data_IF_267456327526
#
_entry.id   IF_267456327526
#
_cell.length_a   1.000
_cell.length_b   1.000
_cell.length_c   1.000
_cell.angle_alpha   90.00
_cell.angle_beta   90.00
_cell.angle_gamma   90.00
#
_symmetry.space_group_name_H-M   'P 1'
#
loop_
_entity.id
_entity.type
_entity.pdbx_description
1 polymer ?
#
# COMPACT_ATOMS: atom_id res chain seq x y z
N UNK A 1 18.06 3.79 -44.51
CA UNK A 1 19.12 3.53 -44.76
C UNK A 1 19.63 4.40 -44.04
N UNK A 2 20.93 4.50 -43.01
CA UNK A 2 21.94 5.38 -42.57
C UNK A 2 21.89 6.91 -42.83
N UNK A 3 22.59 8.24 -41.73
CA UNK A 3 23.42 7.58 -40.70
C UNK A 3 23.54 9.67 -40.68
N UNK A 4 23.19 9.71 -39.31
CA UNK A 4 24.01 10.94 -38.73
C UNK A 4 25.77 10.47 -38.56
N UNK A 5 26.61 11.52 -38.38
CA UNK A 5 26.61 12.72 -37.93
C UNK A 5 28.40 13.56 -38.13
N UNK A 6 28.65 14.79 -38.07
CA UNK A 6 29.56 14.94 -37.21
C UNK A 6 29.76 16.54 -37.99
N UNK A 7 31.07 17.50 -37.53
CA UNK A 7 31.79 17.89 -35.87
C UNK A 7 32.71 19.13 -36.49
N UNK A 8 33.06 20.04 -35.76
CA UNK A 8 33.87 21.20 -35.84
C UNK A 8 33.80 22.23 -34.26
N UNK A 9 34.66 21.71 -32.90
CA UNK A 9 36.05 22.83 -33.15
C UNK A 9 36.28 24.15 -33.12
N UNK A 10 36.70 24.73 -32.74
CA UNK A 10 37.60 24.88 -31.48
C UNK A 10 38.15 26.84 -31.32
N UNK A 11 38.45 26.41 -30.22
CA UNK A 11 39.71 27.47 -29.35
C UNK A 11 39.01 28.90 -28.32
N UNK A 12 39.46 28.86 -27.81
CA UNK A 12 40.95 29.19 -26.45
C UNK A 12 41.28 30.05 -26.99
N UNK A 13 41.50 31.09 -25.29
CA UNK A 13 42.50 31.93 -25.46
C UNK A 13 42.94 32.47 -23.63
N UNK A 14 44.03 32.40 -23.51
CA UNK A 14 45.04 32.27 -21.96
C UNK A 14 45.18 33.47 -20.91
N UNK A 15 45.42 33.76 -20.22
CA UNK A 15 46.38 33.76 -18.78
C UNK A 15 46.55 35.43 -18.86
N UNK A 16 47.05 35.95 -17.40
CA UNK A 16 47.24 35.88 -16.35
C UNK A 16 47.53 36.50 -15.52
N UNK A 17 47.75 36.89 -14.33
CA UNK A 17 48.58 37.24 -13.40
C UNK A 17 48.80 38.95 -12.64
N UNK A 18 49.24 39.34 -11.54
CA UNK A 18 49.27 38.72 -10.54
C UNK A 18 49.47 39.96 -9.28
N UNK A 19 49.02 40.58 -7.87
CA UNK A 19 50.32 41.20 -6.85
C UNK A 19 48.65 41.43 -6.18
N UNK A 20 48.53 41.11 -4.67
CA UNK A 20 49.06 40.96 -3.51
C UNK A 20 48.81 42.24 -3.23
N UNK A 21 48.79 42.41 -1.32
CA UNK A 21 49.07 42.65 -0.37
C UNK A 21 48.39 42.81 0.77
N UNK A 22 48.67 41.47 1.95
CA UNK A 22 48.55 42.18 3.26
C UNK A 22 46.66 41.16 3.89
N UNK A 23 46.80 40.60 5.04
CA UNK A 23 47.12 40.15 5.94
C UNK A 23 46.36 39.57 6.88
N UNK A 24 47.26 38.57 7.48
CA UNK A 24 46.71 37.65 8.77
C UNK A 24 45.71 36.27 8.56
N UNK A 25 46.86 35.57 9.15
CA UNK A 25 45.83 34.23 9.05
C UNK A 25 46.82 33.23 10.36
N UNK A 26 46.33 32.43 10.87
CA UNK A 26 45.44 31.81 11.25
C UNK A 26 44.53 31.32 12.40
N UNK A 27 43.42 30.34 12.93
CA UNK A 27 43.29 29.66 13.60
C UNK A 27 42.51 28.58 12.75
N UNK A 28 42.32 27.18 12.53
CA UNK A 28 41.87 26.12 12.36
C UNK A 28 40.18 25.87 12.88
N UNK A 29 39.20 25.72 12.01
CA UNK A 29 38.66 24.39 11.71
C UNK A 29 38.49 23.64 10.69
N UNK A 30 38.26 23.02 10.31
CA UNK A 30 37.97 22.39 9.11
C UNK A 30 36.44 21.52 9.83
N UNK A 31 35.45 22.18 9.01
CA UNK A 31 33.91 21.13 8.82
C UNK A 31 33.16 21.29 7.79
N UNK A 32 33.34 20.75 6.80
CA UNK A 32 32.60 19.56 5.98
C UNK A 32 31.17 20.17 5.45
N UNK A 33 31.12 19.53 4.27
CA UNK A 33 29.87 19.66 3.81
C UNK A 33 28.94 18.64 4.13
N UNK A 34 27.79 19.28 4.25
CA UNK A 34 26.68 18.46 4.99
C UNK A 34 26.14 17.47 3.86
N UNK A 35 26.66 16.34 3.45
CA UNK A 35 26.60 15.03 3.30
C UNK A 35 24.76 15.05 3.82
N UNK A 36 24.03 15.47 2.46
CA UNK A 36 22.38 15.13 2.86
C UNK A 36 22.30 13.45 2.38
N UNK A 37 22.99 12.67 3.58
CA UNK A 37 22.37 11.32 3.67
C UNK A 37 22.33 11.11 5.31
N UNK A 38 20.85 11.96 5.24
CA UNK A 38 20.96 11.96 7.28
C UNK A 38 19.46 10.49 7.01
N UNK A 39 20.07 9.33 7.26
CA UNK A 39 19.61 8.59 8.39
C UNK A 39 18.22 8.30 8.35
N UNK A 40 17.24 7.88 7.33
CA UNK A 40 16.10 7.81 7.38
C UNK A 40 15.53 6.63 8.75
N UNK A 41 15.72 7.01 9.56
CA UNK A 41 15.67 6.41 10.98
C UNK A 41 13.66 5.85 10.98
N UNK A 42 13.79 4.52 11.38
CA UNK A 42 12.74 3.93 11.51
C UNK A 42 11.94 4.86 12.81
N UNK A 43 10.86 5.14 11.82
CA UNK A 43 10.07 5.51 12.84
C UNK A 43 8.83 4.31 12.67
N UNK A 44 8.43 4.09 13.84
CA UNK A 44 7.22 3.08 14.09
C UNK A 44 6.08 3.63 12.94
N UNK A 45 5.08 2.51 12.78
CA UNK A 45 4.64 2.07 10.99
C UNK A 45 3.47 3.27 11.70
N UNK A 46 2.53 3.95 10.57
CA UNK A 46 1.74 4.85 10.52
C UNK A 46 1.05 4.24 9.53
N UNK A 47 -0.12 3.31 10.43
CA UNK A 47 -0.81 2.54 8.97
C UNK A 47 -1.92 3.24 8.19
N UNK A 48 -1.24 4.50 7.35
CA UNK A 48 -1.56 4.93 5.94
C UNK A 48 -0.97 6.18 6.13
N UNK A 49 -0.42 6.42 4.90
CA UNK A 49 1.32 7.81 4.50
C UNK A 49 2.39 7.67 5.97
N UNK A 50 3.20 5.92 5.90
CA UNK A 50 4.78 5.59 6.29
C UNK A 50 4.78 4.15 5.67
N UNK A 51 5.95 4.69 5.09
CA UNK A 51 6.67 2.80 4.88
C UNK A 51 6.72 2.26 6.00
N UNK A 52 6.43 0.85 6.00
CA UNK A 52 6.25 -0.20 7.05
C UNK A 52 7.15 -1.36 6.70
N UNK A 53 8.33 -1.11 7.01
CA UNK A 53 10.09 -2.01 6.60
C UNK A 53 9.86 -3.21 7.63
N UNK A 54 9.89 -4.47 7.37
CA UNK A 54 10.11 -5.40 8.33
C UNK A 54 10.27 -6.85 7.42
N UNK A 55 11.21 -7.05 6.44
CA UNK A 55 10.76 -8.65 5.96
C UNK A 55 12.34 -8.83 6.13
N UNK A 56 12.80 -10.12 6.91
CA UNK A 56 14.10 -10.42 7.51
C UNK A 56 13.99 -11.30 6.91
N UNK A 57 15.34 -11.72 6.11
CA UNK A 57 16.02 -12.73 5.16
C UNK A 57 16.41 -13.71 6.18
N UNK A 58 15.59 -15.02 6.22
CA UNK A 58 16.24 -16.20 6.98
C UNK A 58 16.29 -17.72 6.25
N UNK A 59 17.34 -18.49 6.32
CA UNK A 59 17.45 -19.20 5.64
C UNK A 59 15.74 -20.63 5.92
N UNK A 60 15.34 -21.04 5.49
CA UNK A 60 14.00 -21.92 6.09
C UNK A 60 13.68 -22.95 5.07
N UNK A 61 13.33 -24.01 4.71
CA UNK A 61 12.81 -24.87 3.89
C UNK A 61 11.54 -25.31 4.13
N UNK A 62 11.09 -25.23 5.26
CA UNK A 62 9.48 -25.18 5.45
C UNK A 62 9.19 -24.22 6.44
N UNK A 63 7.95 -23.41 6.25
CA UNK A 63 7.76 -22.14 6.89
C UNK A 63 7.23 -22.64 8.20
N UNK A 64 6.92 -24.04 8.55
CA UNK A 64 6.59 -24.39 9.51
C UNK A 64 7.95 -24.25 10.67
N UNK A 65 9.42 -24.52 10.47
CA UNK A 65 9.91 -24.80 11.03
C UNK A 65 10.89 -22.71 11.47
N UNK A 66 9.79 -22.10 10.82
CA UNK A 66 10.22 -20.53 11.19
C UNK A 66 9.99 -20.19 12.57
N UNK A 67 10.89 -19.77 13.09
CA UNK A 67 11.33 -19.46 14.29
C UNK A 67 10.32 -17.46 14.87
N UNK A 68 9.30 -18.05 14.02
CA UNK A 68 8.25 -16.28 14.24
C UNK A 68 8.67 -15.73 15.39
N UNK A 69 8.37 -16.23 16.21
CA UNK A 69 8.71 -15.42 18.15
C UNK A 69 9.84 -14.44 17.72
N UNK A 70 10.85 -14.82 16.92
CA UNK A 70 12.19 -14.00 16.34
C UNK A 70 12.60 -12.87 15.61
N UNK A 71 11.01 -12.63 14.58
CA UNK A 71 10.81 -11.61 13.65
C UNK A 71 10.14 -10.69 14.14
N UNK A 72 10.01 -9.18 13.75
CA UNK A 72 9.58 -8.35 13.97
C UNK A 72 8.33 -8.33 13.40
N UNK A 73 7.45 -7.78 14.57
CA UNK A 73 5.91 -7.52 13.89
C UNK A 73 5.96 -6.19 13.59
N UNK A 74 4.71 -6.15 12.40
CA UNK A 74 4.63 -5.23 11.98
C UNK A 74 3.02 -4.81 12.49
N UNK A 75 2.59 -4.33 13.34
CA UNK A 75 1.34 -4.21 13.55
C UNK A 75 0.59 -3.38 12.79
N UNK A 76 -0.96 -3.77 12.05
CA UNK A 76 -1.55 -3.66 11.27
C UNK A 76 -2.70 -3.28 12.19
N UNK A 77 -3.31 -1.37 11.62
CA UNK A 77 -4.76 -1.20 11.61
C UNK A 77 -5.47 -1.64 10.41
N UNK A 78 -6.27 -2.29 10.79
CA UNK A 78 -7.19 -2.73 9.75
C UNK A 78 -8.96 -2.11 10.03
N UNK A 79 -8.79 -1.48 8.76
CA UNK A 79 -10.34 -0.34 8.83
C UNK A 79 -11.42 -0.93 8.05
N UNK A 80 -12.75 -0.48 8.28
CA UNK A 80 -13.90 -1.56 7.64
C UNK A 80 -13.57 -1.19 6.38
N UNK A 81 -14.24 -1.79 5.38
CA UNK A 81 -14.29 -1.54 3.94
C UNK A 81 -15.60 -1.11 4.27
N UNK A 82 -15.69 0.11 3.70
CA UNK A 82 -17.38 1.21 3.41
C UNK A 82 -17.40 2.15 1.77
N UNK A 83 -16.57 1.41 0.60
CA UNK A 83 -16.34 1.89 -0.50
C UNK A 83 -17.47 1.20 -1.26
N UNK A 84 -17.93 0.02 -1.21
CA UNK A 84 -18.34 -0.51 -2.11
C UNK A 84 -19.68 -1.76 -1.24
N UNK A 85 -20.75 -2.07 -1.69
CA UNK A 85 -21.48 -3.09 -1.02
C UNK A 85 -21.26 -4.26 -1.53
N UNK A 86 -21.23 -5.32 -0.69
CA UNK A 86 -21.91 -5.04 0.19
C UNK A 86 -20.31 -4.43 1.71
N UNK A 87 -21.09 -3.63 2.45
CA UNK A 87 -19.88 -3.33 3.30
C UNK A 87 -19.93 -3.95 4.77
N UNK A 88 -18.79 -2.55 5.49
CA UNK A 88 -19.11 -2.89 6.74
C UNK A 88 -19.20 -1.77 7.70
N UNK A 89 -19.93 -1.41 8.22
CA UNK A 89 -19.79 -0.64 9.69
C UNK A 89 -19.46 -1.04 10.73
N UNK A 90 -18.55 -0.31 11.55
CA UNK A 90 -17.88 -1.30 12.61
C UNK A 90 -16.39 -0.40 13.54
N UNK A 91 -16.12 -0.89 14.36
CA UNK A 91 -15.12 -0.59 14.89
C UNK A 91 -13.51 -1.37 13.96
N UNK A 92 -12.60 -0.25 14.20
CA UNK A 92 -11.76 -0.37 13.64
C UNK A 92 -10.60 -1.86 14.22
N UNK A 93 -9.92 -3.19 13.69
CA UNK A 93 -9.57 -4.31 14.15
C UNK A 93 -8.18 -4.07 13.90
N UNK A 94 -7.42 -4.99 14.66
CA UNK A 94 -5.83 -4.98 14.31
C UNK A 94 -5.31 -6.43 13.98
N UNK A 95 -4.09 -6.70 13.25
CA UNK A 95 -3.61 -7.82 12.88
C UNK A 95 -2.02 -7.72 12.98
N UNK A 96 -1.20 -8.78 13.69
CA UNK A 96 0.03 -9.02 13.40
C UNK A 96 0.37 -9.48 12.19
N UNK A 97 1.63 -8.35 11.72
CA UNK A 97 1.99 -9.19 10.01
C UNK A 97 3.66 -9.40 10.79
N UNK A 98 4.06 -10.27 10.62
CA UNK A 98 5.43 -11.17 10.04
C UNK A 98 6.08 -11.70 9.10
N UNK A 99 6.86 -11.34 8.06
CA UNK A 99 7.39 -11.70 6.72
C UNK A 99 9.02 -12.30 7.46
N UNK A 100 9.40 -13.21 6.25
CA UNK A 100 10.40 -13.30 5.96
C UNK A 100 10.93 -14.13 4.91
N UNK A 101 11.85 -14.22 4.09
CA UNK A 101 12.30 -14.52 2.84
C UNK A 101 13.23 -15.63 2.85
N UNK A 102 13.37 -16.82 2.37
CA UNK A 102 15.06 -17.61 2.22
C UNK A 102 15.19 -16.86 0.84
N UNK A 103 14.94 -15.93 0.05
CA UNK A 103 15.82 -15.32 -1.39
C UNK A 103 14.81 -16.20 -2.79
N UNK A 104 14.36 -17.09 -2.41
CA UNK A 104 13.05 -17.65 -3.80
C UNK A 104 11.83 -17.70 -3.27
N UNK A 105 11.24 -17.87 -2.33
CA UNK A 105 10.50 -17.58 -1.80
C UNK A 105 9.85 -16.95 -0.28
N UNK A 106 8.98 -16.18 0.01
CA UNK A 106 8.43 -15.40 0.81
C UNK A 106 7.36 -15.73 1.39
N UNK A 107 7.58 -16.03 3.18
CA UNK A 107 6.43 -16.53 4.06
C UNK A 107 6.47 -15.31 4.99
N UNK A 108 4.56 -14.97 4.84
CA UNK A 108 4.19 -14.16 5.69
C UNK A 108 2.84 -14.99 6.97
N UNK A 109 3.21 -14.21 8.11
CA UNK A 109 2.11 -14.64 9.08
C UNK A 109 1.49 -13.78 9.33
N UNK A 110 0.00 -13.84 9.87
CA UNK A 110 -1.10 -12.61 10.10
C UNK A 110 -1.54 -13.41 11.26
N UNK A 111 -1.52 -12.95 12.23
CA UNK A 111 -2.05 -12.99 13.86
C UNK A 111 -3.23 -12.02 13.85
N UNK A 112 -4.44 -12.14 14.15
CA UNK A 112 -5.44 -11.64 14.32
C UNK A 112 -6.58 -11.92 15.24
N UNK A 113 -7.27 -11.18 15.99
CA UNK A 113 -7.87 -11.48 16.83
C UNK A 113 -9.55 -11.83 16.84
N UNK A 114 -10.06 -13.25 16.57
CA UNK A 114 -11.51 -13.86 16.34
C UNK A 114 -11.93 -14.12 17.19
N UNK A 115 -13.06 -14.21 18.15
CA UNK A 115 -14.00 -14.36 19.44
C UNK A 115 -14.38 -16.03 18.78
N UNK A 116 -14.43 -16.18 17.17
CA UNK A 116 -15.19 -17.33 17.12
C UNK A 116 -14.33 -18.40 16.04
N UNK A 117 -14.79 -19.44 15.65
CA UNK A 117 -14.03 -20.52 14.66
C UNK A 117 -15.12 -20.94 13.35
N UNK A 118 -15.04 -20.01 12.64
CA UNK A 118 -15.82 -20.09 11.13
C UNK A 118 -15.58 -20.92 10.53
N UNK A 119 -15.80 -22.09 10.01
CA UNK A 119 -15.20 -22.83 9.00
C UNK A 119 -16.17 -22.94 7.77
N UNK A 120 -15.44 -23.15 6.77
CA UNK A 120 -16.02 -23.53 5.34
C UNK A 120 -16.79 -24.36 5.51
N UNK A 121 -18.56 -24.41 4.71
CA UNK A 121 -19.51 -25.80 5.01
C UNK A 121 -19.95 -25.72 3.49
N UNK A 122 -19.88 -26.78 2.73
CA UNK A 122 -20.76 -27.20 1.59
C UNK A 122 -22.01 -27.10 2.00
N UNK A 123 -22.46 -27.23 3.20
CA UNK A 123 -23.95 -27.67 3.56
C UNK A 123 -24.71 -26.43 3.61
N UNK A 124 -24.42 -25.22 4.25
CA UNK A 124 -24.94 -24.26 4.17
C UNK A 124 -24.04 -23.04 3.71
N UNK A 125 -25.28 -22.38 3.38
CA UNK A 125 -25.51 -21.59 1.97
C UNK A 125 -25.03 -19.82 3.27
N UNK A 126 -25.68 -19.67 4.26
CA UNK A 126 -26.29 -19.20 5.25
C UNK A 126 -24.91 -18.68 6.23
N UNK A 127 -23.69 -19.91 6.01
CA UNK A 127 -22.44 -19.66 7.06
C UNK A 127 -21.54 -19.15 6.04
N UNK A 128 -20.63 -18.01 6.83
CA UNK A 128 -19.38 -17.64 6.11
C UNK A 128 -17.79 -18.08 6.97
N UNK A 129 -17.10 -18.63 6.30
CA UNK A 129 -15.52 -18.88 6.83
C UNK A 129 -14.93 -17.91 7.15
N UNK A 130 -13.96 -17.67 8.61
CA UNK A 130 -13.03 -16.96 8.88
C UNK A 130 -11.73 -16.98 7.89
N UNK A 131 -11.58 -16.02 7.12
CA UNK A 131 -10.85 -15.58 5.90
C UNK A 131 -9.81 -14.53 5.77
N UNK A 132 -8.69 -14.93 5.22
CA UNK A 132 -7.41 -13.81 4.93
C UNK A 132 -6.98 -13.92 3.61
N UNK A 133 -7.39 -12.46 3.13
CA UNK A 133 -6.11 -12.29 1.85
C UNK A 133 -4.97 -11.92 2.16
N UNK A 134 -4.05 -11.86 1.55
CA UNK A 134 -2.86 -10.98 1.52
C UNK A 134 -2.45 -10.48 -0.49
N UNK A 135 -2.77 -8.98 -0.49
CA UNK A 135 -2.66 -8.79 -1.29
C UNK A 135 -1.06 -8.27 -1.89
N UNK A 136 -0.41 -8.17 -2.69
CA UNK A 136 1.15 -7.90 -3.48
C UNK A 136 0.63 -7.40 -4.90
N UNK A 137 1.70 -6.04 -4.82
CA UNK A 137 2.01 -5.31 -6.02
C UNK A 137 3.59 -5.96 -6.36
N UNK A 138 3.31 -6.28 -7.44
CA UNK A 138 4.64 -7.10 -8.27
C UNK A 138 4.80 -6.47 -9.30
N UNK A 139 4.39 -5.25 -9.67
CA UNK A 139 4.42 -4.12 -10.84
C UNK A 139 6.17 -3.71 -10.72
N UNK A 140 6.90 -3.53 -9.97
CA UNK A 140 8.29 -2.76 -9.53
C UNK A 140 7.66 -1.47 -9.80
N UNK A 141 6.49 -0.93 -9.72
CA UNK A 141 5.93 0.88 -10.03
C UNK A 141 6.86 1.14 -8.54
N UNK A 142 7.25 2.64 -8.80
CA UNK A 142 7.49 3.53 -7.81
C UNK A 142 6.36 4.46 -7.26
N UNK A 143 5.26 3.83 -8.22
CA UNK A 143 3.71 4.03 -7.08
C UNK A 143 2.92 3.38 -6.82
N UNK A 144 2.24 3.08 -6.14
CA UNK A 144 1.17 2.13 -5.92
C UNK A 144 -0.06 1.81 -6.53
N UNK A 145 -0.04 0.82 -6.58
CA UNK A 145 -1.37 0.03 -7.40
C UNK A 145 -2.94 0.71 -6.52
N UNK A 146 -4.19 0.66 -6.88
CA UNK A 146 -5.22 0.71 -5.85
C UNK A 146 -5.19 -0.63 -5.02
N UNK A 147 -5.03 -0.22 -3.49
CA UNK A 147 -5.10 -1.09 -2.60
C UNK A 147 -6.87 -2.06 -2.74
N UNK A 148 -7.83 -1.36 -3.52
CA UNK A 148 -9.01 -2.31 -3.61
C UNK A 148 -8.64 -2.87 -4.79
N UNK A 149 -7.95 -4.14 -4.38
CA UNK A 149 -7.79 -4.99 -6.12
C UNK A 149 -7.25 -4.96 -7.54
N UNK A 150 -6.03 -3.85 -7.28
CA UNK A 150 -4.92 -3.12 -8.79
C UNK A 150 -5.78 -2.30 -9.33
N UNK A 151 -5.82 -2.33 -10.33
CA UNK A 151 -5.89 -1.16 -11.57
C UNK A 151 -5.93 -2.01 -13.02
N UNK A 152 -6.63 -1.73 -14.02
CA UNK A 152 -6.80 -2.63 -14.91
C UNK A 152 -5.07 -3.06 -15.90
N UNK A 153 -4.33 -2.04 -15.79
CA UNK A 153 -2.88 -2.02 -16.08
C UNK A 153 -1.67 -2.32 -15.08
N UNK A 154 -2.49 -2.38 -13.93
CA UNK A 154 -1.04 -2.37 -12.52
C UNK A 154 -2.08 -3.67 -11.79
N UNK A 155 -2.18 -4.96 -11.92
CA UNK A 155 -2.70 -6.04 -11.42
C UNK A 155 -1.94 -6.01 -10.62
N UNK A 156 -2.59 -6.98 -9.84
CA UNK A 156 -1.86 -7.21 -8.27
C UNK A 156 -2.58 -8.80 -7.83
N UNK A 157 -1.56 -9.53 -7.07
CA UNK A 157 -1.36 -10.84 -6.64
C UNK A 157 -2.69 -10.81 -5.69
N UNK A 158 -3.27 -11.58 -5.01
CA UNK A 158 -4.02 -12.07 -3.81
C UNK A 158 -3.91 -13.62 -3.64
N UNK A 159 -3.09 -13.80 -2.31
CA UNK A 159 -3.03 -14.80 -2.06
C UNK A 159 -4.49 -15.05 -0.80
N UNK A 160 -5.71 -16.03 -1.21
CA UNK A 160 -6.53 -16.11 -0.86
C UNK A 160 -6.86 -17.20 -0.09
N UNK A 161 -6.95 -17.06 1.37
CA UNK A 161 -7.03 -18.44 2.69
C UNK A 161 -8.75 -18.23 3.10
N UNK A 162 -8.84 -19.10 3.52
CA UNK A 162 -10.13 -19.82 3.43
C UNK A 162 -10.44 -20.68 4.83
N UNK A 163 -10.96 -20.55 5.98
CA UNK A 163 -10.95 -22.02 7.15
C UNK A 163 -11.56 -22.67 6.69
N UNK A 164 -11.07 -24.31 6.87
CA UNK A 164 -11.61 -25.42 6.42
C UNK A 164 -11.78 -25.05 5.06
N UNK A 165 -11.24 -24.63 3.68
CA UNK A 165 -10.82 -24.64 2.53
C UNK A 165 -9.78 -24.50 1.81
N UNK A 166 -9.09 -24.47 2.41
CA UNK A 166 -7.12 -23.59 2.55
C UNK A 166 -6.96 -22.38 1.63
N UNK A 167 -6.16 -22.17 0.79
CA UNK A 167 -5.66 -21.05 0.14
C UNK A 167 -5.13 -20.99 -1.31
N UNK A 168 -5.42 -19.80 -2.04
CA UNK A 168 -5.75 -19.96 -3.51
C UNK A 168 -4.57 -18.86 -4.06
N UNK A 169 -4.06 -18.49 -5.56
CA UNK A 169 -3.32 -17.87 -5.87
C UNK A 169 -4.40 -17.23 -7.07
N UNK A 170 -5.30 -15.93 -6.24
CA UNK A 170 -5.70 -15.15 -7.47
C UNK A 170 -4.67 -14.05 -8.14
N UNK A 171 -5.56 -13.35 -9.14
CA UNK A 171 -5.19 -12.33 -9.57
C UNK A 171 -6.25 -10.79 -9.86
N UNK A 172 -6.16 -10.07 -9.61
CA UNK A 172 -6.97 -8.55 -10.15
C UNK A 172 -6.48 -7.92 -10.39
N UNK A 173 -7.45 -7.08 -12.13
CA UNK A 173 -7.15 -5.99 -13.00
C UNK A 173 -7.40 -5.21 -12.04
N UNK A 174 -8.40 -4.55 -11.33
CA UNK A 174 -9.17 -4.24 -10.84
C UNK A 174 -9.75 -4.56 -9.84
N UNK A 175 -10.76 -3.81 -9.04
CA UNK A 175 -11.95 -4.42 -8.28
C UNK A 175 -13.02 -5.20 -9.04
N UNK A 176 -13.77 -6.12 -8.08
CA UNK A 176 -14.52 -7.22 -9.17
C UNK A 176 -13.87 -7.70 -10.33
N UNK A 177 -12.70 -7.68 -10.52
CA UNK A 177 -12.12 -8.58 -11.86
C UNK A 177 -10.96 -9.59 -11.18
N UNK A 178 -11.37 -10.41 -10.07
CA UNK A 178 -10.36 -11.29 -9.19
C UNK A 178 -10.41 -12.53 -10.00
N UNK A 179 -10.14 -13.11 -10.19
CA UNK A 179 -9.85 -14.84 -10.98
C UNK A 179 -8.67 -15.42 -10.59
N UNK A 180 -9.03 -16.60 -10.55
CA UNK A 180 -7.59 -17.57 -10.89
C UNK A 180 -6.05 -17.42 -11.20
N UNK A 181 -5.27 -17.03 -10.65
CA UNK A 181 -3.24 -17.06 -10.78
C UNK A 181 -3.19 -18.37 -12.07
N UNK A 182 -3.80 -17.96 -13.22
CA UNK A 182 -3.51 -19.51 -13.83
C UNK A 182 -1.99 -19.55 -14.23
N UNK A 183 -1.27 -20.27 -14.18
CA UNK A 183 0.32 -21.04 -14.13
C UNK A 183 1.35 -21.00 -12.51
N UNK A 184 0.32 -20.03 -11.41
CA UNK A 184 0.52 -20.09 -10.63
C UNK A 184 0.51 -21.20 -9.47
N UNK A 185 1.51 -21.72 -8.56
CA UNK A 185 1.17 -23.11 -7.62
C UNK A 185 0.49 -21.52 -6.28
N UNK A 186 -0.95 -22.42 -5.77
CA UNK A 186 -1.23 -21.83 -4.52
C UNK A 186 -0.49 -21.44 -3.70
N UNK A 187 -0.37 -20.87 -2.72
CA UNK A 187 0.60 -20.38 -1.38
C UNK A 187 0.44 -22.19 -0.42
N UNK A 188 1.46 -22.31 -0.02
CA UNK A 188 1.33 -23.47 0.83
C UNK A 188 0.94 -22.73 2.68
N UNK A 189 -0.06 -23.72 3.34
CA UNK A 189 -0.80 -22.93 4.48
C UNK A 189 -0.18 -23.64 5.21
N UNK A 190 0.42 -22.96 6.59
CA UNK A 190 -0.13 -23.65 8.04
C UNK A 190 -1.33 -22.56 8.84
N UNK A 191 -2.08 -22.72 8.68
CA UNK A 191 -3.17 -21.85 9.70
C UNK A 191 -3.67 -23.05 11.24
N UNK A 192 -3.50 -21.80 12.16
CA UNK A 192 -3.56 -22.84 13.61
C UNK A 192 -4.91 -21.45 14.36
N UNK A 193 -5.69 -22.32 14.71
CA UNK A 193 -6.64 -21.29 16.02
C UNK A 193 -5.92 -21.48 17.20
N UNK A 194 -6.11 -20.34 17.57
CA UNK A 194 -5.43 -19.40 18.90
C UNK A 194 -7.29 -19.63 20.24
N UNK A 195 -6.82 -19.55 21.34
CA UNK A 195 -7.15 -18.68 22.19
C UNK A 195 -8.07 -17.21 21.88
N UNK A 196 -7.06 -16.25 21.47
CA UNK A 196 -7.66 -15.30 20.81
C UNK A 196 -8.14 -15.35 19.55
N UNK A 197 -7.75 -15.93 18.36
CA UNK A 197 -8.03 -16.15 17.16
C UNK A 197 -7.56 -16.89 16.32
N UNK A 198 -6.55 -16.37 14.87
CA UNK A 198 -5.89 -16.95 14.64
C UNK A 198 -4.71 -16.43 14.00
N UNK A 199 -3.93 -17.75 13.65
CA UNK A 199 -2.63 -17.46 12.93
C UNK A 199 -2.09 -18.60 12.00
N UNK A 200 -2.08 -17.66 10.64
CA UNK A 200 -2.49 -18.35 9.43
C UNK A 200 -0.77 -17.89 8.75
N UNK A 201 0.11 -18.84 8.65
CA UNK A 201 1.16 -18.31 7.92
C UNK A 201 0.80 -18.62 5.89
N UNK A 202 1.20 -18.10 5.05
CA UNK A 202 1.09 -18.04 3.83
C UNK A 202 2.34 -18.48 3.07
N UNK A 203 2.97 -19.19 2.53
CA UNK A 203 4.08 -19.11 1.63
C UNK A 203 4.19 -19.48 0.25
N UNK A 204 5.11 -18.92 0.13
CA UNK A 204 5.09 -19.39 -1.74
C UNK A 204 6.46 -18.48 -2.42
N UNK A 205 6.24 -18.64 -4.16
CA UNK A 205 6.80 -17.85 -4.62
C UNK A 205 6.41 -16.76 -5.31
N UNK A 206 7.00 -15.60 -5.70
CA UNK A 206 6.23 -14.37 -6.10
C UNK A 206 7.03 -13.49 -7.32
N UNK A 207 6.52 -13.31 -8.57
CA UNK A 207 7.11 -12.93 -9.76
C UNK A 207 8.16 -11.90 -9.20
N UNK A 208 8.67 -11.87 -8.39
CA UNK A 208 9.79 -10.28 -7.62
C UNK A 208 11.18 -10.91 -7.53
N UNK A 209 11.64 -9.78 -8.46
CA UNK A 209 12.96 -9.62 -8.43
C UNK A 209 13.98 -9.31 -7.23
N UNK A 210 13.30 -8.51 -6.42
CA UNK A 210 13.73 -7.42 -5.30
C UNK A 210 12.35 -7.31 -4.46
N UNK A 211 13.15 -7.92 -3.19
CA UNK A 211 11.78 -7.38 -1.99
C UNK A 211 11.67 -6.07 -1.41
N UNK A 212 11.75 -5.42 -2.34
CA UNK A 212 10.55 -3.60 -2.18
C UNK A 212 9.12 -4.41 -2.68
N UNK A 213 8.55 -4.81 -1.40
CA UNK A 213 7.39 -5.41 -2.39
C UNK A 213 6.04 -5.00 -1.09
N UNK A 214 5.33 -3.87 -1.41
CA UNK A 214 4.32 -3.89 -1.47
C UNK A 214 3.15 -4.65 -1.01
N UNK A 215 2.69 -5.21 0.42
CA UNK A 215 1.53 -5.89 0.89
C UNK A 215 0.35 -4.99 1.40
N UNK A 216 -0.54 -5.61 1.39
CA UNK A 216 -2.27 -5.54 2.14
C UNK A 216 -2.91 -6.66 2.69
N UNK A 217 -3.12 -6.73 3.33
CA UNK A 217 -4.26 -7.97 4.27
C UNK A 217 -5.10 -7.21 4.33
N UNK A 218 -6.40 -8.21 4.41
CA UNK A 218 -7.88 -8.10 4.97
C UNK A 218 -8.04 -9.00 5.40
N UNK A 219 -9.22 -8.98 6.59
CA UNK A 219 -9.76 -10.34 7.41
C UNK A 219 -11.56 -9.85 6.90
N UNK A 220 -12.15 -11.00 7.56
CA UNK A 220 -13.08 -11.74 8.03
C UNK A 220 -13.58 -12.75 8.20
N UNK A 221 -14.66 -12.12 9.27
CA UNK A 221 -14.99 -12.82 10.43
C UNK A 221 -16.66 -13.46 9.41
N UNK A 222 -16.24 -15.28 9.65
CA UNK A 222 -17.24 -15.73 9.21
C UNK A 222 -18.88 -15.91 10.53
N UNK A 223 -18.54 -15.24 11.65
CA UNK A 223 -20.03 -15.29 12.53
C UNK A 223 -20.10 -13.72 12.42
N UNK A 224 -19.98 -12.60 11.80
CA UNK A 224 -20.54 -11.22 11.49
C UNK A 224 -20.42 -11.45 10.05
N UNK A 225 -20.86 -12.62 9.40
CA UNK A 225 -21.14 -12.76 7.73
C UNK A 225 -20.02 -11.90 7.35
N UNK A 226 -18.54 -12.01 7.18
CA UNK A 226 -17.88 -11.25 6.31
C UNK A 226 -17.55 -12.51 5.27
N UNK A 227 -17.99 -11.87 4.37
CA UNK A 227 -17.36 -12.25 2.77
C UNK A 227 -17.42 -10.85 2.27
N UNK A 228 -16.90 -11.07 0.63
CA UNK A 228 -16.78 -9.94 -0.53
C UNK A 228 -16.35 -8.54 0.05
N UNK A 229 -17.11 -7.65 0.02
CA UNK A 229 -16.39 -6.56 0.55
C UNK A 229 -16.99 -6.19 2.07
N UNK A 230 -17.92 -7.09 2.77
CA UNK A 230 -18.02 -6.83 4.08
C UNK A 230 -16.29 -7.10 4.68
N UNK A 231 -15.31 -6.52 5.08
CA UNK A 231 -14.23 -7.03 5.82
C UNK A 231 -13.64 -5.59 6.39
N UNK A 232 -12.32 -5.93 7.10
CA UNK A 232 -11.49 -4.84 7.66
C UNK A 232 -10.36 -5.60 6.69
N UNK A 233 -9.75 -4.39 6.53
CA UNK A 233 -8.45 -4.58 5.47
C UNK A 233 -7.63 -3.07 5.93
N UNK A 234 -5.95 -3.54 5.86
CA UNK A 234 -4.49 -2.60 5.77
C UNK A 234 -4.63 -1.63 4.43
N UNK A 235 -4.06 -0.46 5.13
CA UNK A 235 -3.65 0.08 3.82
C UNK A 235 -2.51 -0.62 3.27
N UNK A 236 -1.57 0.39 2.31
CA UNK A 236 -0.48 -0.82 1.99
C UNK A 236 1.03 -0.67 2.89
N UNK A 237 1.59 -1.72 2.87
CA UNK A 237 2.90 -1.65 3.87
C UNK A 237 4.18 -2.38 3.08
N UNK A 238 4.77 -2.05 3.41
CA UNK A 238 6.02 -1.79 2.45
C UNK A 238 7.09 -2.93 3.10
N UNK A 239 6.99 -4.33 2.57
CA UNK A 239 8.19 -5.40 3.34
C UNK A 239 9.37 -5.08 2.26
N UNK A 240 10.72 -5.07 3.11
CA UNK A 240 11.95 -4.48 2.68
C UNK A 240 12.33 -5.88 2.95
N UNK A 241 13.25 -6.52 2.11
CA UNK A 241 14.62 -7.27 3.14
C UNK A 241 15.66 -6.40 2.91
N UNK A 242 17.00 -6.73 3.85
CA UNK A 242 18.05 -5.54 4.65
C UNK A 242 18.98 -6.22 3.87
N UNK A 243 19.30 -7.23 2.87
CA UNK A 243 20.05 -7.97 2.24
C UNK A 243 20.19 -7.78 0.42
N UNK A 244 19.20 -6.89 0.19
CA UNK A 244 19.34 -6.44 -0.91
C UNK A 244 19.81 -4.84 -1.53
N UNK A 245 20.08 -4.22 -2.13
CA UNK A 245 20.18 -3.11 -2.43
C UNK A 245 19.39 -2.19 -3.34
N UNK A 246 18.45 -1.67 -2.29
CA UNK A 246 17.09 -0.88 -3.11
C UNK A 246 17.64 0.11 -3.80
N UNK A 247 16.53 -0.20 -4.72
CA UNK A 247 16.28 0.88 -5.81
C UNK A 247 15.90 2.19 -5.17
N UNK A 248 16.83 3.07 -5.49
CA UNK A 248 16.90 4.78 -4.60
C UNK A 248 15.74 4.87 -5.98
N UNK A 249 15.59 5.22 -6.95
CA UNK A 249 14.58 5.88 -7.84
C UNK A 249 13.42 5.08 -7.71
N UNK A 250 13.14 4.22 -7.29
CA UNK A 250 11.69 3.29 -6.38
C UNK A 250 11.56 3.96 -4.98
N UNK A 251 12.38 4.00 -3.98
CA UNK A 251 12.29 4.22 -2.86
C UNK A 251 11.72 5.69 -2.60
N UNK A 252 12.34 6.40 -3.99
CA UNK A 252 12.15 8.10 -3.91
C UNK A 252 10.68 8.70 -3.96
N UNK A 253 9.95 6.94 -5.31
CA UNK A 253 8.49 7.54 -5.48
C UNK A 253 7.38 6.87 -4.70
N UNK A 254 7.93 5.96 -4.03
CA UNK A 254 7.37 5.28 -2.98
C UNK A 254 6.90 6.53 -2.01
N UNK A 255 8.01 7.11 -1.44
CA UNK A 255 8.27 8.44 -0.21
C UNK A 255 7.55 9.40 -0.68
N UNK A 256 7.46 9.70 -1.58
CA UNK A 256 6.54 10.70 -2.65
C UNK A 256 5.09 10.93 -2.35
N UNK A 257 5.23 9.32 -2.55
CA UNK A 257 3.61 8.80 -2.39
C UNK A 257 2.60 8.79 -1.32
N UNK A 258 3.76 8.44 -0.36
CA UNK A 258 3.25 8.47 1.24
C UNK A 258 3.07 9.53 1.67
N UNK A 259 3.50 10.91 1.26
CA UNK A 259 2.62 11.96 1.54
C UNK A 259 2.39 13.23 1.08
N UNK A 260 1.76 13.56 1.58
CA UNK A 260 1.28 14.96 1.09
C UNK A 260 1.58 16.56 1.49
N UNK A 261 1.85 17.60 1.04
CA UNK A 261 2.40 18.78 1.92
C UNK A 261 1.39 19.66 2.08
N UNK A 262 0.09 19.50 1.37
CA UNK A 262 -1.29 20.52 1.37
C UNK A 262 -1.71 20.78 3.11
N UNK A 263 -2.39 22.06 3.08
CA UNK A 263 -3.09 22.39 4.27
C UNK A 263 -4.46 21.57 4.47
N UNK A 264 -4.76 20.78 5.44
CA UNK A 264 -5.68 19.80 5.79
C UNK A 264 -6.77 20.57 6.30
N UNK A 265 -6.91 21.81 7.13
CA UNK A 265 -7.66 22.75 7.11
C UNK A 265 -8.25 23.38 5.78
N UNK A 266 -7.61 23.65 5.29
CA UNK A 266 -7.80 24.37 3.62
C UNK A 266 -8.11 23.48 2.72
N UNK A 267 -8.10 21.81 2.98
CA UNK A 267 -8.52 20.88 2.47
C UNK A 267 -10.01 20.85 2.67
N UNK A 268 -10.15 20.57 4.23
CA UNK A 268 -11.38 20.78 4.51
C UNK A 268 -12.76 21.61 3.80
N UNK A 269 -11.97 22.59 3.93
CA UNK A 269 -12.93 24.18 3.33
C UNK A 269 -12.85 23.49 1.78
N UNK A 270 -12.31 23.20 0.85
CA UNK A 270 -12.16 22.61 -0.54
C UNK A 270 -13.49 21.40 -0.80
N UNK A 271 -13.38 20.37 -0.10
CA UNK A 271 -14.33 19.11 -0.25
C UNK A 271 -15.92 19.86 -0.32
N UNK A 272 -15.90 20.81 0.57
CA UNK A 272 -17.44 21.92 0.88
C UNK A 272 -17.41 22.92 -0.55
N UNK A 273 -17.04 23.49 -0.41
CA UNK A 273 -16.52 24.63 -2.05
C UNK A 273 -16.54 23.94 -3.06
N UNK A 274 -15.81 22.78 -3.30
CA UNK A 274 -16.21 21.53 -4.85
C UNK A 274 -16.82 21.00 -4.61
N UNK A 275 -17.74 20.99 -3.93
CA UNK A 275 -18.93 20.07 -4.08
C UNK A 275 -19.30 18.68 -3.47
N UNK A 276 -17.47 18.32 -3.48
CA UNK A 276 -17.76 16.75 -3.19
C UNK A 276 -18.30 16.23 -1.89
N UNK A 277 -18.75 16.61 -1.11
CA UNK A 277 -19.77 16.61 -0.15
C UNK A 277 -21.64 15.98 -1.22
N UNK A 278 -21.97 16.84 -2.14
CA UNK A 278 -22.86 16.09 -2.49
C UNK A 278 -22.90 14.52 -3.23
N UNK A 279 -21.71 14.07 -3.08
CA UNK A 279 -21.76 12.36 -4.03
C UNK A 279 -21.51 12.05 -2.58
N UNK A 280 -20.13 12.11 -2.09
CA UNK A 280 -19.43 11.47 -0.82
C UNK A 280 -19.98 11.67 0.57
N UNK A 281 -19.99 10.87 1.46
CA UNK A 281 -19.93 11.01 2.66
C UNK A 281 -18.82 11.29 3.34
N UNK A 282 -18.77 12.24 4.04
CA UNK A 282 -17.41 12.98 4.82
C UNK A 282 -18.28 13.80 6.32
N UNK A 283 -16.65 13.94 7.03
CA UNK A 283 -16.73 14.04 8.77
C UNK A 283 -17.96 15.02 8.46
N UNK A 284 -19.38 15.36 9.32
CA UNK A 284 -20.21 16.49 9.15
C UNK A 284 -20.71 16.97 7.72
N UNK A 285 -20.39 16.17 6.92
CA UNK A 285 -21.13 16.45 5.57
C UNK A 285 -22.70 15.44 5.66
N UNK A 286 -23.59 15.77 4.27
CA UNK A 286 -24.60 15.28 4.42
C UNK A 286 -24.20 13.75 4.19
N UNK A 287 -25.52 12.74 4.59
CA UNK A 287 -25.20 11.17 4.42
C UNK A 287 -25.38 10.53 2.82
N UNK A 288 -24.43 10.90 1.95
CA UNK A 288 -24.53 10.87 0.79
C UNK A 288 -23.88 9.59 0.33
N UNK A 289 -24.64 8.59 -0.39
CA UNK A 289 -23.96 7.15 -1.26
C UNK A 289 -24.14 7.30 -2.18
N UNK A 290 -24.03 8.15 -3.06
CA UNK A 290 -23.55 8.08 -4.71
C UNK A 290 -22.11 8.20 -4.58
N UNK A 291 -21.44 9.39 -3.95
CA UNK A 291 -19.73 8.23 -4.41
C UNK A 291 -19.65 7.12 -3.20
N UNK A 292 -18.09 6.91 -3.52
CA UNK A 292 -17.42 6.30 -2.00
C UNK A 292 -17.59 6.71 -0.52
N UNK A 293 -17.95 6.25 0.74
CA UNK A 293 -17.48 6.71 1.74
C UNK A 293 -15.94 6.90 2.12
N UNK A 294 -15.77 7.97 2.20
CA UNK A 294 -14.57 8.85 2.91
C UNK A 294 -13.98 8.88 3.94
N UNK A 295 -14.84 8.59 5.10
CA UNK A 295 -14.77 9.35 6.33
C UNK A 295 -13.40 8.49 7.38
N UNK A 296 -13.23 7.33 6.15
CA UNK A 296 -12.14 6.75 6.74
C UNK A 296 -11.12 6.28 5.64
N UNK A 297 -11.19 7.59 4.10
CA UNK A 297 -10.56 7.63 3.22
C UNK A 297 -8.50 7.04 3.75
N UNK A 298 -8.41 8.04 4.35
CA UNK A 298 -6.46 8.27 4.64
C UNK A 298 -6.35 7.26 5.76
N UNK A 299 -7.14 6.02 6.35
CA UNK A 299 -6.87 5.28 6.78
C UNK A 299 -6.59 4.11 6.24
N UNK A 300 -7.06 3.68 4.70
CA UNK A 300 -6.89 2.16 3.66
C UNK A 300 -5.90 2.91 2.81
N UNK A 301 -6.07 4.18 2.06
CA UNK A 301 -4.97 5.06 1.38
C UNK A 301 -4.02 5.82 1.50
N UNK A 302 -3.05 5.86 0.56
CA UNK A 302 -1.94 6.58 0.39
C UNK A 302 -2.30 8.14 -0.64
N UNK A 303 -1.70 8.90 0.35
CA UNK A 303 -1.90 10.09 -0.32
C UNK A 303 -1.61 10.28 -1.99
N UNK A 304 -0.93 9.79 -2.70
CA UNK A 304 -0.54 9.26 -4.02
C UNK A 304 -2.11 8.87 -4.54
N UNK A 305 -2.62 7.54 -4.00
CA UNK A 305 -3.94 7.14 -4.42
C UNK A 305 -4.94 7.96 -4.04
N UNK A 306 -4.86 9.08 -2.97
CA UNK A 306 -5.64 10.15 -2.91
C UNK A 306 -5.92 11.40 -4.23
N UNK A 307 -4.76 11.72 -4.14
CA UNK A 307 -4.32 13.04 -5.39
C UNK A 307 -4.51 12.20 -6.85
N UNK A 308 -4.59 11.36 -7.07
CA UNK A 308 -4.91 10.57 -8.62
C UNK A 308 -6.31 10.51 -8.50
N UNK A 309 -6.92 9.93 -7.41
CA UNK A 309 -8.15 9.69 -7.27
C UNK A 309 -8.92 11.07 -7.58
N UNK A 310 -8.71 12.08 -7.34
CA UNK A 310 -8.88 13.62 -8.04
C UNK A 310 -8.96 13.65 -8.74
N UNK A 311 -7.65 13.67 -9.65
CA UNK A 311 -7.05 14.12 -10.76
C UNK A 311 -7.45 13.39 -12.01
N UNK A 312 -7.84 12.09 -11.56
CA UNK A 312 -7.93 11.04 -12.82
C UNK A 312 -9.01 9.83 -12.17
N UNK A 313 -10.09 10.27 -11.95
CA UNK A 313 -10.94 9.68 -10.82
C UNK A 313 -11.58 8.03 -11.38
N UNK A 314 -11.40 8.10 -13.57
CA UNK A 314 -11.43 6.97 -14.16
C UNK A 314 -10.60 5.88 -13.95
N UNK A 315 -9.45 6.69 -13.56
CA UNK A 315 -7.70 5.41 -13.66
C UNK A 315 -8.36 3.99 -13.06
N UNK A 316 -9.33 3.78 -12.37
CA UNK A 316 -9.40 2.59 -11.55
C UNK A 316 -10.53 1.67 -11.28
N UNK A 317 -11.34 2.69 -12.27
CA UNK A 317 -12.58 1.79 -13.20
C UNK A 317 -12.50 0.88 -14.05
N UNK A 318 -13.34 -0.23 -13.90
CA UNK A 318 -12.80 -1.29 -14.66
C UNK A 318 -14.06 -1.38 -15.38
N UNK A 319 -13.87 -0.94 -16.77
CA UNK A 319 -15.21 -0.33 -17.85
C UNK A 319 -15.86 -2.03 -17.90
N UNK A 320 -17.05 -1.83 -17.91
CA UNK A 320 -18.10 -2.90 -18.01
C UNK A 320 -18.65 -4.00 -17.10
N UNK A 321 -17.94 -3.55 -15.67
CA UNK A 321 -18.08 -4.16 -14.33
C UNK A 321 -19.10 -2.86 -13.58
N UNK A 322 -20.21 -3.41 -13.02
CA UNK A 322 -21.12 -2.13 -12.50
C UNK A 322 -20.58 -1.68 -10.94
N UNK A 323 -19.87 -0.70 -10.93
CA UNK A 323 -19.54 -0.22 -9.60
C UNK A 323 -20.13 1.18 -9.24
N UNK A 324 -20.56 1.75 -9.86
CA UNK A 324 -21.33 2.93 -9.57
C UNK A 324 -22.64 3.49 -11.31
N UNK A 325 -23.39 3.96 -10.66
CA UNK A 325 -23.86 4.44 -11.68
C UNK A 325 -24.02 5.91 -12.28
N UNK A 326 -23.19 6.88 -11.15
CA UNK A 326 -22.87 7.81 -11.53
C UNK A 326 -21.00 8.36 -11.50
N UNK A 327 -20.48 8.33 -12.78
CA UNK A 327 -18.85 8.75 -12.57
C UNK A 327 -18.82 10.26 -11.47
N UNK A 328 -17.33 9.97 -11.38
CA UNK A 328 -16.86 10.99 -10.63
C UNK A 328 -16.18 12.00 -11.41
N UNK A 329 -16.84 13.51 -11.24
CA UNK A 329 -16.57 14.26 -12.41
C UNK A 329 -15.25 14.85 -12.45
N UNK A 330 -14.02 14.63 -13.06
CA UNK A 330 -12.96 15.20 -13.27
C UNK A 330 -12.93 16.88 -13.34
N UNK A 331 -12.77 17.19 -12.09
CA UNK A 331 -12.72 18.57 -11.74
C UNK A 331 -11.47 19.42 -12.06
N UNK A 332 -10.81 20.43 -12.57
CA UNK A 332 -9.89 21.00 -12.66
C UNK A 332 -9.60 22.07 -12.03
N UNK A 333 -9.18 20.88 -11.04
CA UNK A 333 -8.73 22.18 -9.41
C UNK A 333 -7.10 22.01 -9.58
N UNK A 334 -6.34 23.57 -9.12
CA UNK A 334 -5.00 24.01 -9.24
C UNK A 334 -4.13 22.69 -7.78
N UNK A 335 -2.89 22.34 -8.69
CA UNK A 335 -2.33 21.08 -7.76
C UNK A 335 -2.17 21.53 -6.26
N UNK A 336 -2.21 22.94 -5.95
CA UNK A 336 -2.09 23.54 -4.95
C UNK A 336 -3.32 22.92 -4.11
N UNK A 337 -4.62 23.08 -4.55
CA UNK A 337 -5.93 22.72 -4.09
C UNK A 337 -5.97 21.22 -4.12
N UNK A 338 -5.45 20.14 -5.18
CA UNK A 338 -5.43 18.59 -4.57
C UNK A 338 -4.88 18.53 -3.48
N UNK A 339 -3.43 19.19 -3.15
CA UNK A 339 -2.63 18.55 -2.15
C UNK A 339 -3.23 19.27 -1.01
N UNK A 340 -4.17 20.36 -0.80
CA UNK A 340 -4.61 20.48 0.09
C UNK A 340 -5.69 18.93 0.70
N UNK A 341 -6.86 19.03 -0.44
CA UNK A 341 -7.78 18.38 -0.16
C UNK A 341 -6.63 16.44 -0.28
N UNK A 342 -6.13 16.34 -0.33
CA UNK A 342 -5.24 15.16 -0.29
C UNK A 342 -4.84 14.95 1.37
N UNK A 343 -4.33 15.94 2.27
CA UNK A 343 -3.81 16.00 3.26
C UNK A 343 -5.06 16.05 4.09
N UNK A 344 -6.18 16.74 3.63
CA UNK A 344 -7.54 16.84 4.41
C UNK A 344 -7.82 15.22 4.36
N UNK A 345 -7.86 14.24 3.48
CA UNK A 345 -8.50 13.14 3.10
C UNK A 345 -7.47 12.50 4.11
N UNK A 346 -6.46 12.44 3.95
CA UNK A 346 -5.34 11.27 4.41
C UNK A 346 -5.28 11.86 6.06
N UNK A 347 -6.04 12.55 6.68
CA UNK A 347 -6.33 12.71 7.89
C UNK A 347 -7.71 12.24 8.71
N UNK A 348 -8.33 11.47 7.99
CA UNK A 348 -9.89 10.81 8.17
C UNK A 348 -9.31 9.10 8.02
N UNK A 349 -9.41 8.86 9.67
CA UNK A 349 -8.68 7.90 10.62
C UNK A 349 -9.81 7.46 11.35
#
# INVERSE_FOLDING_TARGET
MNRNPRAVLAAIFMAGAAAMLGGCSPSSDAGADVDADADAGSEPLRDAGGPSEAAVRSPWRDAAEIAWSRLPAIPLQLYPQQSVEPGLEGALSSADLRATTDGERIALRVDWADPAEDRYSEAHTDRFADSLAIQFAVDGGDTLPYVGMGEPERPVIVWFWRAGRGAESLVAHGFGTLAPNEGAAAPNVDAKRTPEGWSVTLSGSLPVDDLLLPVAVATWDGADGGRDGRKHLSSWHLLRSSEQPLDKARQRGLARESHSGGDPRRGKELVQERGCTACHRLPGGPDSHLGPDLTLAGGIHWPGYLRRSITEPDAFIVPGVRYRDVPMPALDLPESEVEDITSYLSSLR
#
